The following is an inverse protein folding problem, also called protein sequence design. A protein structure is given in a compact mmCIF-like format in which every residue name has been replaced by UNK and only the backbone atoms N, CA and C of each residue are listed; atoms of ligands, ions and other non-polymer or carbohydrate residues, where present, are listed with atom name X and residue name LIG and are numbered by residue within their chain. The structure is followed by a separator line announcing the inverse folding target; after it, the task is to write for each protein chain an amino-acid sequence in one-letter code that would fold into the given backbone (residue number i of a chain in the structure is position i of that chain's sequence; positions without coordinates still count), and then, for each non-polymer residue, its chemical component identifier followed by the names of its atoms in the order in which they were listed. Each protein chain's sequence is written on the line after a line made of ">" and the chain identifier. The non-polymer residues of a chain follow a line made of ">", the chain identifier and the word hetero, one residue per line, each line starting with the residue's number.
data_IF_142684220652
#
_entry.id   IF_142684220652
#
_cell.length_a   1.000
_cell.length_b   1.000
_cell.length_c   1.000
_cell.angle_alpha   90.00
_cell.angle_beta   90.00
_cell.angle_gamma   90.00
#
_symmetry.space_group_name_H-M   'P 1'
#
loop_
_entity.id
_entity.type
_entity.pdbx_description
1 polymer ?
#
# COMPACT_ATOMS: atom_id res chain seq x y z
N UNK A 1 -15.80 -1.37 11.29
CA UNK A 1 -15.28 -1.72 9.97
C UNK A 1 -15.86 -1.30 8.40
N UNK A 2 -15.21 -0.73 8.00
CA UNK A 2 -15.69 -0.12 6.55
C UNK A 2 -16.82 -1.39 5.92
N UNK A 3 -17.62 -0.86 5.19
CA UNK A 3 -18.72 -1.35 4.62
C UNK A 3 -18.03 -1.50 3.53
N UNK A 4 -17.06 -0.68 2.40
CA UNK A 4 -16.60 -1.08 1.43
C UNK A 4 -15.55 -0.35 1.08
N UNK A 5 -14.75 -0.82 0.50
CA UNK A 5 -12.87 -0.44 0.41
C UNK A 5 -12.65 -0.80 -1.95
N UNK A 6 -11.93 0.45 -1.70
CA UNK A 6 -11.94 0.59 -3.31
C UNK A 6 -10.45 0.12 -3.65
N UNK A 7 -10.10 -0.65 -4.07
CA UNK A 7 -9.12 -1.21 -4.93
C UNK A 7 -8.84 -0.76 -6.36
N UNK A 8 -7.51 0.00 -6.65
CA UNK A 8 -7.57 0.38 -7.94
C UNK A 8 -6.95 -0.63 -9.07
N UNK A 9 -7.53 -0.58 -9.84
CA UNK A 9 -8.43 -1.85 -10.83
C UNK A 9 -7.34 -1.38 -12.07
N UNK A 10 -6.19 -0.65 -12.12
CA UNK A 10 -5.63 0.13 -13.37
C UNK A 10 -4.51 -1.14 -13.84
N UNK A 11 -3.80 -1.29 -13.29
CA UNK A 11 -3.30 -2.68 -13.58
C UNK A 11 -2.53 -3.42 -11.44
N UNK A 12 -1.75 -4.27 -12.20
CA UNK A 12 -1.17 -5.18 -10.87
C UNK A 12 -1.85 -5.74 -10.36
N UNK A 13 -1.45 -6.49 -9.48
CA UNK A 13 -2.28 -7.54 -8.75
C UNK A 13 -3.91 -7.49 -7.57
N UNK A 14 -4.46 -6.22 -8.79
CA UNK A 14 -5.90 -6.10 -7.69
C UNK A 14 -6.95 -7.04 -7.23
N UNK A 15 -6.88 -8.09 -8.39
CA UNK A 15 -7.55 -9.21 -7.92
C UNK A 15 -7.25 -10.17 -6.86
N UNK A 16 -5.97 -10.10 -6.32
CA UNK A 16 -5.39 -10.93 -5.28
C UNK A 16 -5.64 -9.64 -3.87
N UNK A 17 -5.88 -8.78 -3.77
CA UNK A 17 -6.16 -7.38 -3.07
C UNK A 17 -7.86 -8.08 -2.78
N UNK A 18 -8.64 -7.92 -3.69
CA UNK A 18 -9.69 -8.50 -3.70
C UNK A 18 -10.30 -9.45 -2.80
N UNK A 19 -9.78 -10.91 -3.12
CA UNK A 19 -9.75 -11.97 -2.52
C UNK A 19 -9.37 -11.94 -0.90
N UNK A 20 -8.49 -11.20 -0.57
CA UNK A 20 -7.66 -10.83 0.88
C UNK A 20 -9.22 -10.27 1.30
N UNK A 21 -9.98 -9.19 1.00
CA UNK A 21 -10.99 -8.43 1.43
C UNK A 21 -11.99 -9.26 1.54
N UNK A 22 -12.42 -10.28 0.73
CA UNK A 22 -13.46 -11.11 0.61
C UNK A 22 -13.03 -12.06 2.36
N UNK A 23 -12.00 -12.77 1.76
CA UNK A 23 -11.82 -13.27 3.23
C UNK A 23 -12.68 -12.70 4.49
N UNK A 24 -12.01 -11.47 4.24
CA UNK A 24 -12.68 -10.57 5.69
C UNK A 24 -13.93 -10.18 5.54
N UNK A 25 -15.09 -10.49 4.83
CA UNK A 25 -16.23 -9.97 4.32
C UNK A 25 -16.37 -8.94 4.35
N UNK A 26 -15.64 -8.04 3.47
CA UNK A 26 -15.55 -6.35 3.28
C UNK A 26 -15.56 -6.43 1.34
N UNK A 27 -16.87 -5.51 1.23
CA UNK A 27 -17.38 -5.39 -0.08
C UNK A 27 -16.42 -4.22 -0.79
N UNK A 28 -15.75 -4.63 -2.27
CA UNK A 28 -14.73 -4.38 -3.37
C UNK A 28 -15.01 -3.54 -4.06
N UNK A 29 -14.99 -2.37 -4.17
CA UNK A 29 -14.77 -1.88 -6.02
C UNK A 29 -13.46 -1.71 -6.69
N UNK A 30 -13.63 -1.94 -7.94
CA UNK A 30 -12.63 -2.01 -8.79
C UNK A 30 -12.63 -0.37 -9.59
N UNK A 31 -11.82 0.26 -8.76
CA UNK A 31 -11.69 1.52 -8.91
C UNK A 31 -10.79 1.88 -10.19
N UNK A 32 -11.28 2.37 -11.27
CA UNK A 32 -10.64 2.48 -12.45
C UNK A 32 -10.99 4.22 -13.15
N UNK A 33 -11.85 4.52 -12.73
CA UNK A 33 -11.79 6.31 -13.09
C UNK A 33 -12.79 7.33 -11.67
N UNK A 34 -12.43 8.10 -11.76
CA UNK A 34 -12.85 9.08 -10.36
C UNK A 34 -13.68 8.73 -9.67
N UNK A 35 -14.92 8.88 -10.21
CA UNK A 35 -16.24 8.53 -9.94
C UNK A 35 -16.33 7.15 -8.83
N UNK A 36 -15.61 6.26 -9.54
CA UNK A 36 -15.31 4.83 -8.72
C UNK A 36 -15.02 5.28 -7.42
N UNK A 37 -14.69 6.15 -6.85
CA UNK A 37 -14.04 6.67 -6.01
C UNK A 37 -15.38 6.49 -4.76
N UNK A 38 -16.06 7.57 -5.26
CA UNK A 38 -17.92 7.45 -4.77
C UNK A 38 -17.99 6.55 -3.83
N UNK A 39 -18.28 6.46 -2.73
CA UNK A 39 -18.85 5.50 -1.55
C UNK A 39 -17.50 4.55 -1.50
N UNK A 40 -16.50 4.29 -1.90
CA UNK A 40 -15.25 3.90 -0.79
C UNK A 40 -14.93 4.74 0.19
N UNK A 41 -14.73 3.76 1.26
CA UNK A 41 -14.34 4.31 2.32
C UNK A 41 -13.01 4.31 2.62
N UNK A 42 -12.27 3.37 2.33
CA UNK A 42 -10.75 3.59 1.81
C UNK A 42 -10.60 3.29 0.60
N UNK A 43 -8.77 3.12 0.46
CA UNK A 43 -8.73 2.99 -1.24
C UNK A 43 -6.99 1.88 -0.96
N UNK A 44 -6.76 0.78 -1.31
CA UNK A 44 -5.56 0.08 -1.76
C UNK A 44 -4.77 0.26 -3.23
N UNK A 45 -4.24 0.76 -3.16
CA UNK A 45 -3.38 0.71 -4.30
C UNK A 45 -2.12 -0.26 -4.63
N UNK A 46 -2.38 -1.40 -5.47
CA UNK A 46 -1.74 -2.05 -5.60
C UNK A 46 -0.25 -2.28 -6.01
N UNK A 47 0.24 -3.28 -5.86
CA UNK A 47 1.70 -3.82 -6.74
C UNK A 47 1.50 -3.96 -7.72
N UNK A 48 2.60 -3.90 -8.71
CA UNK A 48 2.42 -3.98 -10.50
C UNK A 48 4.00 -2.89 -10.79
N UNK A 49 3.95 -2.78 -12.04
CA UNK A 49 4.78 -1.70 -12.69
C UNK A 49 4.87 -0.26 -12.28
N UNK A 50 5.58 0.17 -11.84
CA UNK A 50 4.93 1.65 -11.26
C UNK A 50 5.29 2.71 -12.58
N UNK A 51 6.05 2.25 -13.29
CA UNK A 51 6.38 3.41 -14.47
C UNK A 51 4.93 3.56 -15.98
N UNK A 52 4.49 2.25 -15.65
CA UNK A 52 3.24 1.45 -16.50
C UNK A 52 1.73 2.61 -15.06
N UNK A 53 2.01 2.17 -13.93
CA UNK A 53 0.95 2.68 -12.75
C UNK A 53 0.99 4.42 -12.92
N UNK A 54 1.85 4.80 -13.19
CA UNK A 54 2.00 6.63 -13.06
C UNK A 54 1.36 6.53 -14.88
N UNK A 55 1.86 6.35 -15.72
CA UNK A 55 1.22 6.70 -16.68
C UNK A 55 -0.52 6.13 -17.24
N UNK A 56 -1.07 5.50 -16.34
CA UNK A 56 -2.29 5.39 -15.97
C UNK A 56 -3.21 6.22 -15.53
N UNK A 57 -2.68 6.40 -14.00
CA UNK A 57 -3.20 7.12 -13.19
C UNK A 57 -3.32 8.57 -13.98
N UNK A 58 -2.45 9.00 -14.76
CA UNK A 58 -2.25 10.14 -15.40
C UNK A 58 -3.75 10.39 -16.14
N UNK A 59 -3.13 9.11 -17.84
CA UNK A 59 -4.32 8.63 -18.52
C UNK A 59 -5.82 8.75 -18.18
N UNK A 60 -6.14 8.60 -16.94
CA UNK A 60 -7.49 8.25 -16.12
C UNK A 60 -7.62 9.10 -15.53
N UNK A 61 -7.09 10.29 -15.37
CA UNK A 61 -7.28 11.76 -14.27
C UNK A 61 -7.19 11.47 -12.96
N UNK A 62 -6.56 10.79 -12.38
CA UNK A 62 -6.89 10.13 -10.82
C UNK A 62 -5.74 10.48 -9.84
N UNK A 63 -5.00 11.52 -10.40
CA UNK A 63 -3.85 12.31 -9.06
C UNK A 63 -4.95 13.17 -8.21
N UNK A 64 -5.02 14.07 -8.48
CA UNK A 64 -6.25 14.84 -8.02
C UNK A 64 -7.55 14.36 -6.94
N UNK A 65 -8.11 13.17 -8.07
CA UNK A 65 -9.01 12.37 -7.35
C UNK A 65 -8.53 11.77 -6.23
N UNK A 66 -7.08 10.85 -6.32
CA UNK A 66 -7.17 10.45 -4.94
C UNK A 66 -6.14 11.10 -4.32
N UNK A 67 -5.60 12.06 -3.83
CA UNK A 67 -5.18 13.13 -3.23
C UNK A 67 -6.52 13.96 -2.41
N UNK A 68 -7.49 13.76 -3.10
CA UNK A 68 -8.78 14.74 -2.47
C UNK A 68 -9.28 13.33 -1.63
N UNK A 69 -9.37 12.09 -1.57
CA UNK A 69 -10.02 11.08 -1.34
C UNK A 69 -9.04 10.86 -0.05
N UNK A 70 -8.00 11.21 -0.29
CA UNK A 70 -6.82 10.75 0.95
C UNK A 70 -7.12 12.05 2.17
N UNK A 71 -7.96 13.20 1.98
CA UNK A 71 -8.06 13.93 2.96
C UNK A 71 -9.01 13.18 4.18
N UNK A 72 -9.56 12.25 3.95
CA UNK A 72 -10.98 12.11 4.29
C UNK A 72 -10.89 10.14 4.36
N UNK A 73 -10.18 9.84 4.04
CA UNK A 73 -10.10 7.94 3.56
C UNK A 73 -8.33 8.11 3.65
N UNK A 74 -8.46 6.63 4.55
CA UNK A 74 -7.06 5.79 4.08
C UNK A 74 -6.78 4.60 3.21
N UNK A 75 -5.38 5.48 2.80
CA UNK A 75 -5.03 4.55 1.62
C UNK A 75 -3.98 3.45 1.78
N UNK A 76 -3.60 2.59 1.24
CA UNK A 76 -3.05 1.46 1.72
C UNK A 76 -1.93 1.33 0.25
N UNK A 77 -0.72 1.60 0.00
CA UNK A 77 -0.11 1.01 -1.25
C UNK A 77 0.78 -0.01 -0.59
N UNK A 78 0.91 -1.08 -1.63
CA UNK A 78 2.03 -2.03 -1.85
C UNK A 78 2.93 -2.01 -3.17
N UNK A 79 4.11 -2.61 -2.70
CA UNK A 79 5.31 -2.31 -4.03
C UNK A 79 5.15 -1.36 -4.86
N UNK A 80 4.31 -1.40 -5.73
CA UNK A 80 4.58 -0.01 -6.92
C UNK A 80 3.60 0.51 -5.72
N UNK A 81 2.55 0.50 -5.70
CA UNK A 81 1.22 1.45 -4.46
C UNK A 81 2.36 2.02 -3.63
N UNK A 82 2.91 1.45 -2.91
CA UNK A 82 3.78 2.11 -1.96
C UNK A 82 5.05 3.26 -2.83
N UNK A 83 5.63 2.95 -3.79
CA UNK A 83 6.38 3.74 -4.93
C UNK A 83 5.60 5.27 -5.10
N UNK A 84 3.56 4.99 -4.95
CA UNK A 84 3.31 5.57 -6.13
C UNK A 84 2.85 6.51 -4.40
N UNK A 85 2.26 5.98 -3.68
CA UNK A 85 2.17 7.06 -1.93
C UNK A 85 3.16 8.04 -1.58
N UNK A 86 4.80 7.91 -2.01
CA UNK A 86 5.83 8.27 -1.53
C UNK A 86 5.51 9.70 -1.78
N UNK A 87 6.48 10.43 -0.99
CA UNK A 87 6.78 12.09 -0.96
C UNK A 87 7.89 12.12 -2.17
N UNK A 88 8.99 11.26 -3.04
CA UNK A 88 9.84 11.27 -3.31
C UNK A 88 10.84 9.89 -3.56
N UNK A 89 10.81 9.58 -5.60
CA UNK A 89 11.60 8.61 -5.92
C UNK A 89 12.35 8.66 -6.80
N UNK A 90 13.46 7.56 -6.47
CA UNK A 90 14.36 7.54 -7.53
C UNK A 90 14.75 7.77 -9.03
N UNK A 91 13.38 7.95 -9.51
CA UNK A 91 12.98 7.92 -10.68
C UNK A 91 12.12 8.79 -11.30
N UNK A 92 13.06 9.19 -12.29
CA UNK A 92 12.28 10.61 -13.06
C UNK A 92 10.69 10.58 -13.60
N UNK A 93 11.15 9.16 -14.41
CA UNK A 93 9.53 8.58 -15.12
C UNK A 93 8.60 8.23 -14.10
N UNK A 94 8.29 8.50 -12.92
CA UNK A 94 7.46 8.32 -11.89
C UNK A 94 7.72 9.45 -11.61
N UNK A 95 5.91 10.11 -11.09
CA UNK A 95 5.31 10.87 -10.83
C UNK A 95 4.60 10.64 -9.61
N UNK A 96 5.12 10.91 -7.69
CA UNK A 96 4.04 9.75 -7.16
C UNK A 96 3.40 11.08 -6.51
N UNK A 97 2.49 10.40 -5.71
CA UNK A 97 0.96 11.07 -5.27
C UNK A 97 1.40 11.92 -3.94
N UNK A 98 2.80 11.72 -3.14
CA UNK A 98 3.40 12.48 -2.14
C UNK A 98 2.16 12.94 -1.18
N UNK A 99 1.96 11.24 -0.79
CA UNK A 99 1.05 11.30 0.35
C UNK A 99 1.50 11.26 1.59
N UNK A 100 3.24 10.53 1.72
CA UNK A 100 3.16 10.24 2.61
C UNK A 100 4.76 10.64 2.39
N UNK A 101 5.77 10.64 3.56
CA UNK A 101 6.89 11.76 3.90
C UNK A 101 7.99 10.59 3.74
N UNK A 102 8.25 9.90 2.63
CA UNK A 102 9.20 8.92 2.54
C UNK A 102 9.82 9.11 1.33
N UNK A 103 11.22 8.56 1.26
CA UNK A 103 11.86 8.66 0.24
C UNK A 103 11.89 6.77 -0.58
N UNK A 104 11.87 6.69 -1.49
CA UNK A 104 11.87 5.90 -2.33
C UNK A 104 12.98 5.12 -3.50
N UNK A 105 13.55 4.41 -2.94
CA UNK A 105 14.42 3.54 -4.23
C UNK A 105 13.87 2.39 -4.92
N UNK A 106 13.70 2.75 -6.04
CA UNK A 106 13.31 1.07 -7.05
C UNK A 106 14.23 -0.15 -7.25
N UNK A 107 14.23 -0.81 -7.34
CA UNK A 107 15.29 -1.64 -7.96
C UNK A 107 16.55 -1.74 -6.61
N UNK A 108 16.01 -1.62 -5.38
CA UNK A 108 17.51 -1.15 -4.46
C UNK A 108 18.24 -2.58 -4.39
N UNK A 109 17.52 -3.67 -4.51
CA UNK A 109 17.91 -5.28 -4.07
C UNK A 109 19.04 -5.80 -5.21
N UNK A 110 19.53 -5.47 -6.24
CA UNK A 110 20.32 -5.64 -7.31
C UNK A 110 19.74 -6.48 -8.14
N UNK A 111 20.83 -7.19 -9.33
CA UNK A 111 20.24 -7.62 -10.24
C UNK A 111 20.00 -8.88 -9.89
N UNK A 112 20.61 -9.54 -8.78
CA UNK A 112 20.67 -11.11 -8.05
C UNK A 112 19.56 -11.15 -7.32
N UNK A 113 18.48 -10.54 -6.73
CA UNK A 113 17.56 -11.10 -5.53
C UNK A 113 16.77 -10.08 -6.77
N UNK A 114 16.21 -10.40 -7.29
CA UNK A 114 14.59 -9.97 -7.76
C UNK A 114 14.00 -10.06 -7.52
N UNK A 115 13.76 -11.24 -6.85
CA UNK A 115 12.07 -11.87 -5.62
C UNK A 115 12.87 -13.26 -4.38
N UNK A 116 11.97 -13.11 -3.24
CA UNK A 116 12.28 -14.00 -2.31
C UNK A 116 11.37 -13.78 -1.64
N UNK A 117 10.88 -14.72 -0.53
CA UNK A 117 10.33 -15.05 0.79
C UNK A 117 10.95 -15.04 1.69
N UNK A 118 10.20 -14.36 3.13
CA UNK A 118 10.71 -14.50 4.06
C UNK A 118 9.89 -14.53 5.06
N UNK A 119 10.12 -14.74 6.45
CA UNK A 119 9.26 -14.34 7.18
C UNK A 119 9.54 -13.30 8.64
N UNK A 120 8.53 -12.22 8.61
CA UNK A 120 9.03 -10.96 8.91
C UNK A 120 8.47 -10.68 10.62
N UNK A 121 9.28 -10.04 11.45
CA UNK A 121 8.18 -10.26 12.56
C UNK A 121 6.83 -9.07 12.67
N UNK A 122 5.73 -9.03 13.20
CA UNK A 122 4.70 -8.19 13.39
C UNK A 122 4.65 -7.68 14.70
N UNK A 123 5.47 -6.54 15.22
CA UNK A 123 5.53 -6.12 16.22
C UNK A 123 4.07 -5.55 17.03
N UNK A 124 3.43 -5.01 16.23
CA UNK A 124 1.92 -4.30 16.29
C UNK A 124 0.36 -5.03 16.50
N UNK A 125 1.47 -6.66 15.97
CA UNK A 125 0.02 -7.96 16.45
C UNK A 125 0.71 -8.48 17.20
N UNK A 126 -0.19 -8.42 18.51
CA UNK A 126 0.23 -9.83 19.67
C UNK A 126 0.47 -10.89 19.45
N UNK A 127 1.16 -11.59 20.38
CA UNK A 127 0.92 -12.99 19.98
C UNK A 127 1.19 -13.91 18.71
N UNK A 128 1.35 -12.86 17.65
CA UNK A 128 0.86 -14.20 16.36
C UNK A 128 2.62 -14.22 15.83
N UNK A 129 2.08 -14.85 15.77
CA UNK A 129 3.35 -16.21 14.36
C UNK A 129 3.81 -14.69 13.29
N UNK A 130 5.68 -14.97 12.89
CA UNK A 130 6.00 -14.34 12.18
C UNK A 130 4.96 -14.29 10.59
N UNK A 131 5.11 -12.91 10.19
CA UNK A 131 4.30 -12.84 8.99
C UNK A 131 5.05 -13.56 7.65
N UNK A 132 4.50 -13.84 6.91
CA UNK A 132 5.37 -14.72 5.27
C UNK A 132 5.14 -13.40 4.28
N UNK A 133 5.97 -12.43 4.44
CA UNK A 133 6.40 -11.43 3.44
C UNK A 133 6.83 -12.04 1.90
N UNK A 134 6.01 -11.33 1.05
CA UNK A 134 6.81 -12.01 -0.29
C UNK A 134 7.23 -10.58 -0.95
N UNK A 135 8.45 -10.19 -1.41
CA UNK A 135 9.09 -9.70 -2.03
C UNK A 135 9.12 -9.75 -4.19
N UNK A 136 8.91 -9.11 -4.48
CA UNK A 136 8.91 -9.06 -5.81
C UNK A 136 10.05 -7.60 -6.54
N UNK A 137 10.95 -7.64 -7.03
CA UNK A 137 11.41 -6.70 -7.46
C UNK A 137 11.59 -5.16 -6.59
N UNK A 138 11.29 -5.79 -4.99
CA UNK A 138 10.41 -4.51 -4.10
C UNK A 138 11.49 -3.07 -4.02
N UNK A 139 11.19 -1.81 -3.54
CA UNK A 139 11.09 -0.83 -3.82
C UNK A 139 12.13 -1.26 -2.31
N UNK A 140 12.91 0.13 -1.65
CA UNK A 140 13.66 0.70 -0.53
C UNK A 140 13.08 1.73 -0.39
N UNK A 141 12.47 1.74 1.30
CA UNK A 141 12.78 3.19 1.80
C UNK A 141 13.80 3.44 2.43
N UNK A 142 14.35 5.06 1.93
CA UNK A 142 15.56 5.59 2.26
C UNK A 142 15.56 6.28 3.24
N UNK A 143 14.38 7.21 3.07
CA UNK A 143 14.64 8.72 3.90
C UNK A 143 12.91 8.56 4.15
N UNK A 144 12.98 8.77 5.93
CA UNK A 144 11.53 8.71 6.55
C UNK A 144 11.67 10.14 7.59
N UNK A 145 10.49 10.79 6.98
CA UNK A 145 9.72 11.85 7.95
C UNK A 145 10.05 11.56 9.31
N UNK A 146 10.11 12.71 10.27
CA UNK A 146 9.82 12.71 11.29
C UNK A 146 8.18 11.97 12.00
N UNK A 147 7.46 12.13 11.22
CA UNK A 147 6.15 12.06 11.47
C UNK A 147 5.71 10.32 11.29
N UNK A 148 6.35 9.67 10.45
CA UNK A 148 6.42 8.60 9.66
C UNK A 148 6.76 7.51 10.43
N UNK A 149 5.72 6.79 11.15
CA UNK A 149 6.23 5.54 12.23
C UNK A 149 6.49 4.31 11.15
N UNK A 150 7.78 3.50 11.67
CA UNK A 150 8.18 2.35 10.75
C UNK A 150 7.61 1.14 12.41
N UNK A 151 6.56 0.52 10.96
CA UNK A 151 5.77 -0.76 11.47
C UNK A 151 6.46 -2.22 11.83
N UNK A 152 7.06 -2.47 10.82
CA UNK A 152 8.23 -3.62 9.89
C UNK A 152 9.08 -3.34 9.81
N UNK A 153 10.15 -4.11 9.88
CA UNK A 153 11.58 -3.86 9.39
C UNK A 153 12.11 -5.40 8.97
N UNK A 154 12.70 -5.37 8.15
CA UNK A 154 14.00 -6.57 7.70
C UNK A 154 15.27 -5.88 7.38
N UNK A 155 16.00 -6.46 8.48
CA UNK A 155 17.66 -6.63 8.47
C UNK A 155 18.06 -4.69 8.41
N UNK A 156 17.04 -4.14 9.15
CA UNK A 156 17.25 -2.26 9.64
C UNK A 156 16.48 -1.85 8.46
N UNK A 157 16.00 -2.29 7.63
CA UNK A 157 15.36 -1.45 6.39
C UNK A 157 13.76 -1.34 6.91
N UNK A 158 13.42 -0.82 6.59
CA UNK A 158 11.99 -0.32 6.70
C UNK A 158 11.46 -1.33 5.45
N UNK A 159 9.92 -2.04 5.98
CA UNK A 159 9.22 -2.51 4.97
C UNK A 159 8.22 -2.41 4.95
N UNK A 160 7.33 -1.79 6.16
CA UNK A 160 6.06 -1.39 6.34
C UNK A 160 5.94 -0.31 7.27
N UNK A 161 5.45 0.91 6.98
CA UNK A 161 5.62 2.00 7.55
C UNK A 161 4.29 3.07 7.60
N UNK A 162 3.76 3.64 8.38
CA UNK A 162 2.60 4.57 8.53
C UNK A 162 2.96 6.16 8.64
N UNK A 163 1.99 7.01 8.26
CA UNK A 163 2.04 8.28 8.57
C UNK A 163 0.62 9.02 8.33
N UNK A 164 -0.22 9.04 9.44
CA UNK A 164 -1.47 9.75 9.67
C UNK A 164 -2.47 8.72 9.09
N UNK A 165 -3.05 8.89 7.33
CA UNK A 165 -3.92 7.81 7.26
C UNK A 165 -3.51 6.96 5.85
N UNK A 166 -2.15 7.03 5.95
CA UNK A 166 -1.31 6.61 4.90
C UNK A 166 -0.65 5.42 5.58
N UNK A 167 -0.54 3.95 4.70
CA UNK A 167 0.11 2.79 5.00
C UNK A 167 1.09 2.21 3.72
N UNK A 168 2.20 2.22 3.90
CA UNK A 168 3.12 2.39 2.67
C UNK A 168 3.63 0.79 2.63
N UNK A 169 3.45 -0.18 2.04
CA UNK A 169 4.44 -1.58 2.15
C UNK A 169 5.41 -1.87 1.32
N UNK A 170 6.59 -2.07 1.18
CA UNK A 170 7.59 -2.82 -0.21
C UNK A 170 7.48 -4.25 -0.57
N UNK A 171 6.44 -4.77 0.42
CA UNK A 171 6.46 -6.37 -0.18
C UNK A 171 4.60 -6.68 -0.57
N UNK A 172 4.33 -7.96 -0.89
CA UNK A 172 2.76 -8.27 -1.20
C UNK A 172 2.40 -9.05 -0.31
N UNK A 173 1.39 -8.26 0.22
CA UNK A 173 0.28 -9.12 1.68
C UNK A 173 -0.48 -10.46 0.61
N UNK A 174 -1.18 -9.58 -0.49
CA UNK A 174 -1.93 -10.34 -1.65
C UNK A 174 -1.21 -11.27 -1.72
N UNK A 175 -0.21 -11.73 -2.03
CA UNK A 175 0.32 -13.03 -2.59
C UNK A 175 0.38 -13.91 -1.76
N UNK A 176 0.06 -13.63 0.01
CA UNK A 176 -0.59 -15.20 0.97
C UNK A 176 -1.47 -15.14 0.88
N UNK A 177 -1.86 -16.26 2.10
CA UNK A 177 -3.37 -16.82 2.17
C UNK A 177 -3.05 -16.05 3.72
N UNK A 178 -2.79 -15.22 4.37
CA UNK A 178 -2.68 -14.55 5.20
C UNK A 178 -3.42 -12.91 5.96
N UNK A 179 -4.48 -13.17 5.69
CA UNK A 179 -4.92 -11.72 6.08
C UNK A 179 -4.75 -10.40 6.96
N UNK A 180 -3.74 -10.63 7.88
CA UNK A 180 -3.19 -10.38 8.98
C UNK A 180 -2.89 -8.87 8.52
N UNK A 181 -2.29 -8.26 7.91
CA UNK A 181 -1.93 -7.12 7.09
C UNK A 181 -3.48 -6.23 6.37
N UNK A 182 -3.94 -6.82 5.86
CA UNK A 182 -5.50 -6.42 5.24
C UNK A 182 -5.96 -5.94 6.68
N UNK A 183 -6.39 -6.63 7.49
CA UNK A 183 -6.88 -6.50 9.34
C UNK A 183 -6.43 -5.62 9.31
N UNK A 184 -5.38 -5.17 9.65
CA UNK A 184 -4.37 -4.43 10.23
C UNK A 184 -5.12 -3.07 10.00
N UNK A 185 -5.06 -3.32 8.35
CA UNK A 185 -5.34 -1.54 7.50
C UNK A 185 -7.10 -1.33 8.11
N UNK A 186 -7.81 -2.42 8.08
CA UNK A 186 -9.14 -2.38 8.51
C UNK A 186 -9.98 -1.87 9.32
N UNK A 187 -8.66 -2.21 10.49
CA UNK A 187 -8.96 -2.04 12.12
C UNK A 187 -8.46 -0.74 12.44
N UNK A 188 -7.35 -0.57 12.39
CA UNK A 188 -6.64 0.58 12.61
C UNK A 188 -6.97 1.72 12.26
N UNK A 189 -7.53 2.12 10.95
CA UNK A 189 -8.32 3.55 10.21
C UNK A 189 -9.38 3.38 10.30
N UNK A 190 -10.14 2.44 11.03
CA UNK A 190 -11.21 2.47 10.50
C UNK A 190 -12.31 2.45 11.95
N UNK A 191 -11.29 1.89 13.01
CA UNK A 191 -11.70 1.61 14.53
C UNK A 191 -11.60 3.01 15.23
N UNK A 192 -10.46 3.23 14.60
CA UNK A 192 -10.01 4.74 15.67
C UNK A 192 -11.11 6.15 15.07
N UNK A 193 -12.17 5.79 14.33
CA UNK A 193 -12.92 6.72 13.87
C UNK A 193 -14.37 6.81 14.69
N UNK A 194 -14.39 6.29 14.99
CA UNK A 194 -15.82 5.36 15.63
C UNK A 194 -16.03 6.15 17.12
N UNK A 195 -14.46 7.13 17.45
CA UNK A 195 -14.44 7.35 18.66
C UNK A 195 -14.35 8.79 18.56
N UNK A 196 -14.43 9.34 18.01
CA UNK A 196 -14.94 10.94 17.83
C UNK A 196 -16.15 11.53 17.30
#
# INVERSE_FOLDING_TARGET
>A
MPQKIGVLALQGDFVKHQAMLQLLKIETILVKKPKDLHGCEGLIIPGGESTTLTKLIQKCNMYEPIREFTAKHPIMGTCAGAIMVASNVDDQRIEPLQLIDISVARNAYGRQIDSFVTHVDVPFLKGSERFKAVFIRAPQIRNIGSQVEVLMELHGNPIMVQESNILALTFHPELTSDPRIHRYFLEHFFTAQALL
#
